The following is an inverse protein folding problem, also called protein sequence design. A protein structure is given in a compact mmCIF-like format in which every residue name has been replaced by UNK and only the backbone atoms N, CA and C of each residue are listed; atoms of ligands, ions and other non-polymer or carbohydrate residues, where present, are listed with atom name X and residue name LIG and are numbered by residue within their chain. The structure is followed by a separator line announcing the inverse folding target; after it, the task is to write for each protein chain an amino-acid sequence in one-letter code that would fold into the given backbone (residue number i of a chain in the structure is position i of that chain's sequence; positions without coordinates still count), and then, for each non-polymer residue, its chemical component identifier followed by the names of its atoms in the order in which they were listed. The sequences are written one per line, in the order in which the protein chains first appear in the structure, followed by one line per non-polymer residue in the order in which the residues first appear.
data_IF_189971466658
#
_entry.id   IF_189971466658
#
_cell.length_a   1.000
_cell.length_b   1.000
_cell.length_c   1.000
_cell.angle_alpha   90.00
_cell.angle_beta   90.00
_cell.angle_gamma   90.00
#
_symmetry.space_group_name_H-M   'P 1'
#
loop_
_entity.id
_entity.type
_entity.pdbx_description
1 polymer ?
#
# COMPACT_ATOMS: atom_id res chain seq x y z
N UNK A 1 24.73 -35.78 54.32
CA UNK A 1 23.73 -34.89 53.54
C UNK A 1 24.71 -34.14 52.55
N UNK A 2 24.20 -35.06 51.40
CA UNK A 2 25.10 -34.80 50.13
C UNK A 2 23.57 -33.97 49.30
N UNK A 3 23.58 -32.95 48.71
CA UNK A 3 22.91 -32.23 47.60
C UNK A 3 23.70 -31.45 46.44
N UNK A 4 23.43 -32.32 45.31
CA UNK A 4 23.60 -31.86 44.43
C UNK A 4 23.36 -30.99 43.91
N UNK A 5 24.13 -29.68 43.52
CA UNK A 5 23.16 -28.79 42.26
C UNK A 5 22.86 -29.23 41.17
N UNK A 6 21.85 -29.16 40.42
CA UNK A 6 21.26 -29.56 39.22
C UNK A 6 22.07 -27.98 38.45
N UNK A 7 22.56 -27.45 37.50
CA UNK A 7 23.14 -26.97 36.65
C UNK A 7 21.26 -26.71 35.73
N UNK A 8 20.75 -25.72 35.70
CA UNK A 8 19.67 -25.59 34.24
C UNK A 8 19.88 -24.63 33.71
N UNK A 9 20.54 -25.24 32.33
CA UNK A 9 20.94 -24.65 31.06
C UNK A 9 20.08 -23.75 30.42
N UNK A 10 19.52 -22.84 30.11
CA UNK A 10 18.25 -22.23 29.29
C UNK A 10 18.94 -22.61 27.76
N UNK A 11 17.87 -23.27 27.09
CA UNK A 11 18.23 -22.87 25.51
C UNK A 11 17.37 -22.20 25.00
N UNK A 12 17.77 -21.09 24.15
CA UNK A 12 16.77 -20.46 23.19
C UNK A 12 16.28 -21.23 21.93
N UNK A 13 14.94 -20.73 22.17
CA UNK A 13 13.89 -21.33 20.69
C UNK A 13 14.04 -20.01 19.74
N UNK A 14 14.56 -20.62 18.55
CA UNK A 14 14.23 -20.17 17.19
C UNK A 14 12.44 -20.47 16.88
N UNK A 15 12.05 -19.35 16.12
CA UNK A 15 10.70 -19.50 15.79
C UNK A 15 10.59 -20.61 14.36
N UNK A 16 10.15 -21.63 14.10
CA UNK A 16 9.53 -22.69 13.44
C UNK A 16 8.85 -21.88 12.13
N UNK A 17 9.50 -22.04 11.03
CA UNK A 17 8.20 -21.81 9.98
C UNK A 17 7.03 -22.36 9.87
N UNK A 18 6.15 -21.72 9.43
CA UNK A 18 4.37 -22.62 9.17
C UNK A 18 4.12 -22.55 8.01
N UNK A 19 4.46 -24.30 7.89
CA UNK A 19 4.30 -24.49 6.65
C UNK A 19 2.69 -24.20 6.27
N UNK A 20 2.23 -23.83 5.21
CA UNK A 20 0.57 -23.43 4.46
C UNK A 20 1.08 -24.57 3.50
N UNK A 21 0.07 -25.23 4.02
CA UNK A 21 -1.02 -26.60 3.20
C UNK A 21 -1.39 -25.65 2.34
N UNK A 22 -1.45 -25.09 1.13
CA UNK A 22 -2.88 -25.37 0.20
C UNK A 22 -3.44 -26.52 -0.40
N UNK A 23 -5.29 -26.28 -0.06
CA UNK A 23 -6.17 -26.86 -0.22
C UNK A 23 -6.59 -26.55 -1.62
N UNK A 24 -6.26 -27.47 -2.75
CA UNK A 24 -7.18 -26.77 -4.53
C UNK A 24 -8.80 -26.16 -3.79
N UNK A 25 -9.57 -25.35 -4.01
CA UNK A 25 -10.18 -24.45 -4.85
C UNK A 25 -11.21 -25.48 -5.69
N UNK A 26 -11.99 -26.17 -5.47
CA UNK A 26 -13.09 -26.59 -6.79
C UNK A 26 -13.73 -25.78 -7.58
N UNK A 27 -13.45 -25.18 -8.53
CA UNK A 27 -14.28 -25.08 -9.62
C UNK A 27 -15.46 -25.30 -9.95
N UNK A 28 -16.59 -24.20 -9.30
CA UNK A 28 -18.40 -24.59 -9.41
C UNK A 28 -18.82 -23.23 -10.43
N UNK A 29 -19.06 -23.85 -11.41
CA UNK A 29 -20.03 -22.79 -12.64
C UNK A 29 -21.35 -22.88 -11.98
N UNK A 30 -21.35 -21.22 -11.84
CA UNK A 30 -22.98 -21.51 -12.30
C UNK A 30 -23.32 -20.01 -13.31
N UNK A 31 -24.17 -20.43 -13.75
CA UNK A 31 -24.65 -19.30 -14.63
C UNK A 31 -26.05 -18.88 -13.92
N UNK A 32 -26.52 -17.64 -14.20
CA UNK A 32 -28.17 -17.24 -14.32
C UNK A 32 -27.85 -15.15 -14.81
N UNK A 33 -28.16 -15.18 -15.73
CA UNK A 33 -29.01 -14.89 -16.38
C UNK A 33 -29.58 -13.05 -16.17
N UNK A 34 -29.32 -12.54 -17.13
CA UNK A 34 -28.68 -11.00 -17.06
C UNK A 34 -30.45 -10.55 -17.26
N UNK A 35 -31.20 -9.95 -16.18
CA UNK A 35 -32.70 -8.86 -16.56
C UNK A 35 -32.03 -7.91 -15.72
N UNK A 36 -32.59 -7.01 -16.89
CA UNK A 36 -32.15 -5.20 -16.25
C UNK A 36 -33.52 -4.75 -16.27
N UNK A 37 -33.92 -3.98 -15.35
CA UNK A 37 -34.51 -2.76 -15.92
C UNK A 37 -34.07 -1.52 -15.75
N UNK A 38 -34.76 -0.55 -16.70
CA UNK A 38 -33.59 1.00 -16.56
C UNK A 38 -34.39 1.58 -15.39
N UNK A 39 -33.72 2.88 -15.11
CA UNK A 39 -34.25 3.98 -14.29
C UNK A 39 -33.63 5.20 -14.77
N UNK A 40 -33.96 5.97 -15.39
CA UNK A 40 -33.64 7.40 -15.72
C UNK A 40 -33.29 8.08 -15.12
N UNK A 41 -32.48 9.01 -14.21
CA UNK A 41 -32.62 10.36 -13.96
C UNK A 41 -31.22 11.03 -14.59
N UNK A 42 -31.89 11.83 -15.28
CA UNK A 42 -30.80 13.58 -15.62
C UNK A 42 -31.12 14.33 -14.40
N UNK A 43 -29.92 14.49 -14.35
CA UNK A 43 -29.38 16.15 -13.56
C UNK A 43 -29.02 16.85 -14.26
N UNK A 44 -28.92 17.43 -15.25
CA UNK A 44 -27.92 18.69 -15.74
C UNK A 44 -27.78 19.58 -14.60
N UNK A 45 -26.62 20.63 -15.32
CA UNK A 45 -26.21 21.52 -14.80
C UNK A 45 -24.78 22.28 -13.80
N UNK A 46 -23.45 22.14 -14.44
CA UNK A 46 -23.09 23.26 -14.82
C UNK A 46 -22.91 24.54 -14.18
N UNK A 47 -21.32 24.62 -14.60
CA UNK A 47 -20.62 25.79 -14.83
C UNK A 47 -18.82 25.80 -14.52
N UNK A 48 -18.51 26.13 -15.84
CA UNK A 48 -16.80 26.59 -16.01
C UNK A 48 -16.07 27.09 -15.05
N UNK A 49 -15.22 27.39 -14.76
CA UNK A 49 -14.08 28.22 -14.77
C UNK A 49 -12.66 27.60 -14.90
N UNK A 50 -12.19 27.86 -16.01
CA UNK A 50 -10.81 27.55 -15.83
C UNK A 50 -10.26 29.31 -15.72
N UNK A 51 -9.25 29.16 -15.18
CA UNK A 51 -7.80 30.01 -14.41
C UNK A 51 -6.51 29.11 -14.71
N UNK A 52 -5.94 29.43 -16.24
CA UNK A 52 -4.73 29.39 -15.77
C UNK A 52 -4.20 31.30 -15.28
N UNK A 53 -2.76 31.67 -14.81
CA UNK A 53 -1.97 31.33 -15.56
C UNK A 53 -0.47 30.75 -14.68
N UNK A 54 0.74 31.05 -15.90
CA UNK A 54 2.19 30.94 -15.45
C UNK A 54 2.90 29.88 -14.46
N UNK A 55 3.59 29.50 -15.39
CA UNK A 55 5.16 28.77 -15.13
C UNK A 55 5.48 29.80 -14.63
N UNK A 56 6.04 29.55 -12.90
CA UNK A 56 7.02 30.13 -12.45
C UNK A 56 8.13 28.52 -11.48
N UNK A 57 9.06 28.00 -12.42
CA UNK A 57 9.87 26.53 -11.81
C UNK A 57 10.84 26.97 -10.53
N UNK A 58 9.70 27.16 -9.40
CA UNK A 58 10.58 26.78 -8.17
C UNK A 58 9.93 25.90 -7.57
N UNK A 59 11.21 25.15 -6.80
CA UNK A 59 11.34 23.67 -6.85
C UNK A 59 9.80 23.51 -5.38
N UNK A 60 8.93 22.44 -6.36
CA UNK A 60 8.06 22.45 -5.78
C UNK A 60 8.02 22.02 -4.20
N UNK A 61 7.76 22.82 -2.79
CA UNK A 61 7.57 22.48 -1.49
C UNK A 61 6.36 21.81 -1.63
N UNK A 62 6.72 20.65 -0.60
CA UNK A 62 5.74 19.90 -0.67
C UNK A 62 4.86 20.39 0.05
N UNK A 63 3.61 20.55 -0.17
CA UNK A 63 2.44 21.04 0.80
C UNK A 63 2.39 20.32 2.28
N UNK A 64 2.62 21.19 3.50
CA UNK A 64 2.53 20.60 4.40
C UNK A 64 1.05 20.46 4.55
N UNK A 65 0.68 19.14 5.05
CA UNK A 65 -1.06 18.71 5.67
C UNK A 65 -1.30 19.55 7.03
N UNK A 66 -1.63 20.66 6.94
CA UNK A 66 -2.30 21.13 8.58
C UNK A 66 -2.82 20.66 8.89
N UNK A 67 -3.90 19.92 8.62
CA UNK A 67 -5.31 18.71 9.61
C UNK A 67 -4.70 17.53 8.84
N UNK A 68 -3.92 16.84 10.20
CA UNK A 68 -3.88 15.26 10.02
C UNK A 68 -4.69 14.71 10.58
N UNK A 69 -6.11 15.00 10.93
CA UNK A 69 -7.22 14.37 11.01
C UNK A 69 -8.04 14.11 10.71
N UNK A 70 -7.52 14.29 9.01
CA UNK A 70 -8.66 13.92 7.77
C UNK A 70 -7.72 13.51 6.76
N UNK A 71 -8.76 12.73 6.09
CA UNK A 71 -7.70 12.42 4.50
C UNK A 71 -7.42 13.36 3.64
N UNK A 72 -6.46 13.29 3.24
CA UNK A 72 -5.94 14.02 2.24
C UNK A 72 -7.12 14.40 0.98
N UNK A 73 -6.86 13.31 -0.22
CA UNK A 73 -8.14 13.29 -1.24
C UNK A 73 -9.44 13.34 -0.69
N UNK A 74 -10.63 12.26 0.14
CA UNK A 74 -11.69 12.79 0.11
C UNK A 74 -11.71 13.71 1.16
N UNK A 75 -10.74 14.17 2.31
CA UNK A 75 -11.35 15.09 3.46
C UNK A 75 -12.61 14.37 4.57
N UNK A 76 -13.06 13.11 4.40
CA UNK A 76 -13.22 12.41 5.49
C UNK A 76 -12.29 12.59 6.63
N UNK A 77 -13.08 12.42 8.03
CA UNK A 77 -12.61 12.30 9.43
C UNK A 77 -11.69 11.01 9.30
N UNK A 78 -10.59 10.90 9.92
CA UNK A 78 -9.59 9.50 9.97
C UNK A 78 -9.75 9.17 10.98
N UNK A 79 -9.81 8.06 12.09
CA UNK A 79 -9.86 7.81 13.05
C UNK A 79 -8.55 7.48 13.63
N UNK A 80 -8.72 6.97 14.59
CA UNK A 80 -7.64 6.32 15.27
C UNK A 80 -5.94 5.69 14.34
N UNK A 81 -7.01 5.30 13.22
CA UNK A 81 -6.44 4.09 12.35
C UNK A 81 -5.54 5.20 10.89
N UNK A 82 -5.74 6.65 11.72
CA UNK A 82 -5.05 7.34 10.38
C UNK A 82 -3.47 7.01 9.91
N UNK A 83 -3.48 6.78 8.57
CA UNK A 83 -1.82 6.38 8.50
C UNK A 83 -1.46 7.37 7.50
N UNK A 84 0.02 7.44 7.72
CA UNK A 84 0.63 8.48 6.70
C UNK A 84 1.17 7.75 5.54
N UNK A 85 0.96 7.76 4.40
CA UNK A 85 1.81 7.52 3.27
C UNK A 85 3.32 8.10 3.27
N UNK A 86 4.27 6.97 2.61
CA UNK A 86 5.22 7.28 2.25
C UNK A 86 5.39 9.20 1.31
N UNK A 87 4.29 9.53 0.69
CA UNK A 87 4.20 10.73 0.52
C UNK A 87 4.18 12.14 1.53
N UNK A 88 4.03 11.30 3.23
CA UNK A 88 3.63 12.56 3.87
C UNK A 88 2.38 13.10 3.90
N UNK A 89 1.37 12.55 3.55
CA UNK A 89 0.12 12.80 3.77
C UNK A 89 -0.97 11.43 4.51
N UNK A 90 -1.82 12.03 5.18
CA UNK A 90 -2.51 10.80 5.74
C UNK A 90 -3.75 10.90 5.42
N UNK A 91 -4.23 9.53 5.35
CA UNK A 91 -5.36 8.72 4.43
C UNK A 91 -6.32 8.16 5.06
N UNK A 92 -7.39 7.44 4.71
CA UNK A 92 -8.37 7.00 5.08
C UNK A 92 -8.14 5.49 4.84
N UNK A 93 -8.89 4.58 4.84
CA UNK A 93 -8.68 2.80 4.88
C UNK A 93 -9.22 3.02 3.11
N UNK A 94 -9.94 3.63 3.02
CA UNK A 94 -10.59 3.29 1.33
C UNK A 94 -9.10 4.11 0.40
N UNK A 95 -8.20 4.62 0.61
CA UNK A 95 -7.55 5.72 0.30
C UNK A 95 -5.66 5.49 0.55
N UNK A 96 -5.79 4.05 1.68
CA UNK A 96 -4.91 3.87 2.15
C UNK A 96 -3.44 3.85 0.87
N UNK A 97 -3.48 2.85 0.13
CA UNK A 97 -3.15 2.45 -0.91
C UNK A 97 -2.35 3.76 -1.83
N UNK A 98 -0.99 3.22 -2.50
CA UNK A 98 -0.52 4.66 -3.71
C UNK A 98 -1.37 4.42 -5.02
N UNK A 99 -2.21 3.45 -5.25
CA UNK A 99 -3.16 3.30 -6.59
C UNK A 99 -4.18 4.04 -5.90
N UNK A 100 -4.48 4.22 -4.39
CA UNK A 100 -6.23 4.91 -4.54
C UNK A 100 -5.80 6.22 -4.46
N UNK A 101 -4.39 6.69 -4.83
CA UNK A 101 -4.10 8.57 -4.10
C UNK A 101 -3.11 8.75 -5.65
N UNK A 102 -3.41 10.03 -5.60
CA UNK A 102 -2.15 10.60 -6.35
C UNK A 102 -0.79 10.54 -5.75
N UNK A 103 -0.10 9.45 -5.66
CA UNK A 103 1.21 9.44 -4.34
C UNK A 103 2.30 10.13 -5.40
N UNK A 104 3.07 10.88 -5.13
CA UNK A 104 4.07 11.47 -5.50
C UNK A 104 5.62 10.84 -5.08
N UNK A 105 5.31 9.91 -4.62
CA UNK A 105 6.50 9.04 -3.70
C UNK A 105 6.84 7.69 -4.56
N UNK A 106 8.07 7.61 -5.32
CA UNK A 106 8.81 6.73 -6.31
C UNK A 106 8.75 5.75 -5.72
N UNK A 107 8.22 4.14 -5.43
CA UNK A 107 8.30 3.52 -4.51
C UNK A 107 9.13 2.32 -5.68
N UNK A 108 9.52 2.63 -7.10
CA UNK A 108 10.08 1.51 -7.40
C UNK A 108 11.92 1.63 -7.43
N UNK A 109 12.32 3.36 -7.13
CA UNK A 109 13.55 3.21 -6.94
C UNK A 109 14.22 3.23 -5.53
N UNK A 110 13.20 3.48 -4.66
CA UNK A 110 13.16 3.49 -2.82
C UNK A 110 13.75 1.72 -2.61
N UNK A 111 12.48 1.15 -2.98
CA UNK A 111 12.60 -0.67 -2.98
C UNK A 111 13.69 -1.11 -3.67
N UNK A 112 14.07 -0.54 -4.86
CA UNK A 112 15.78 -1.46 -5.39
C UNK A 112 16.62 -1.04 -4.96
N UNK A 113 16.41 0.91 -3.89
CA UNK A 113 17.74 1.01 -3.21
C UNK A 113 17.86 -0.14 -2.28
N UNK A 114 16.46 -0.28 -1.20
CA UNK A 114 16.58 -0.68 -0.04
C UNK A 114 16.78 -2.03 -0.15
N UNK A 115 16.56 -3.11 -1.63
CA UNK A 115 16.54 -4.18 -1.79
C UNK A 115 18.37 -4.45 -1.80
N UNK A 116 18.89 -3.32 -2.64
CA UNK A 116 20.47 -3.45 -2.88
C UNK A 116 21.11 -3.20 -1.54
N UNK A 117 20.54 -2.50 -0.67
CA UNK A 117 21.18 -2.18 0.81
C UNK A 117 21.12 -3.59 1.30
N UNK A 118 19.81 -4.18 1.56
CA UNK A 118 19.79 -5.67 2.09
C UNK A 118 20.60 -6.82 1.56
N UNK A 119 20.74 -7.13 0.28
CA UNK A 119 21.28 -7.71 -0.49
C UNK A 119 22.72 -7.62 -1.07
N UNK A 120 23.98 -7.16 0.17
CA UNK A 120 24.96 -6.53 -0.55
C UNK A 120 26.18 -8.22 -1.72
N UNK A 121 25.29 -8.85 -3.15
CA UNK A 121 25.55 -9.86 -3.61
C UNK A 121 24.35 -10.24 -4.73
N UNK A 122 23.13 -9.64 -4.50
CA UNK A 122 22.39 -9.54 -5.16
C UNK A 122 22.35 -10.63 -6.81
N UNK A 123 21.79 -12.08 -7.18
CA UNK A 123 22.52 -12.22 -8.43
C UNK A 123 22.36 -11.41 -9.55
N UNK A 124 22.83 -11.02 -10.42
CA UNK A 124 22.90 -10.17 -12.19
C UNK A 124 22.07 -10.92 -12.54
N UNK A 125 20.40 -11.35 -12.25
CA UNK A 125 19.92 -11.41 -13.32
C UNK A 125 19.91 -10.81 -14.86
N UNK A 126 20.70 -11.40 -15.50
CA UNK A 126 20.96 -11.07 -16.87
C UNK A 126 19.61 -10.91 -18.01
N UNK A 127 19.34 -9.88 -19.04
CA UNK A 127 18.37 -10.46 -20.03
C UNK A 127 18.05 -11.55 -20.63
N UNK A 128 17.36 -12.74 -20.17
CA UNK A 128 17.42 -13.92 -20.81
C UNK A 128 16.60 -13.76 -22.23
N UNK A 129 17.21 -14.02 -23.28
CA UNK A 129 16.94 -14.00 -24.65
C UNK A 129 16.11 -15.46 -25.09
N UNK A 130 14.73 -15.49 -24.94
CA UNK A 130 14.48 -16.33 -25.84
C UNK A 130 14.84 -16.86 -26.69
N UNK A 131 15.25 -17.94 -27.06
CA UNK A 131 15.62 -19.01 -27.73
C UNK A 131 14.80 -19.85 -28.56
#
# INVERSE_FOLDING_TARGET
MQKTMSDRQVATAAPSPRSTEQKPHEETKFEAEIANPPTTVETENNAAALKEPTEDEKPAEKLVQKNKKRCWECKKKVGLTAIECRCGYVFCSSHRYADQHSCSFDFKTADRAELARRNPGGGQFGKLEKL
#
